data_IF_104197011193
#
_entry.id   IF_104197011193
#
_cell.length_a   1.000
_cell.length_b   1.000
_cell.length_c   1.000
_cell.angle_alpha   90.00
_cell.angle_beta   90.00
_cell.angle_gamma   90.00
#
_symmetry.space_group_name_H-M   'P 1'
#
loop_
_entity.id
_entity.type
_entity.pdbx_description
1 polymer ?
#
# COMPACT_ATOMS: atom_id res chain seq x y z
N UNK A 1 12.56 -1.59 26.36
CA UNK A 1 12.67 -0.53 25.89
C UNK A 1 11.77 -1.72 24.48
N UNK A 2 11.03 -1.28 23.57
CA UNK A 2 10.71 -1.45 22.69
C UNK A 2 11.56 -1.57 21.22
N UNK A 3 12.07 -2.87 21.39
CA UNK A 3 12.90 -3.21 19.81
C UNK A 3 12.63 -2.74 18.89
N UNK A 4 13.39 -1.79 17.88
CA UNK A 4 13.17 -1.69 16.36
C UNK A 4 12.34 -2.61 15.14
N UNK A 5 11.21 -2.86 14.63
CA UNK A 5 10.60 -3.43 13.78
C UNK A 5 11.58 -3.39 12.90
N UNK A 6 11.34 -4.50 11.82
CA UNK A 6 12.25 -4.14 10.55
C UNK A 6 11.25 -4.99 9.36
N UNK A 7 11.16 -3.55 8.33
CA UNK A 7 10.80 -4.18 7.22
C UNK A 7 11.20 -4.41 5.99
N UNK A 8 10.98 -5.30 5.33
CA UNK A 8 11.64 -5.71 4.29
C UNK A 8 10.55 -5.28 2.87
N UNK A 9 11.54 -4.44 2.41
CA UNK A 9 11.23 -3.62 1.40
C UNK A 9 11.81 -3.74 -0.04
N UNK A 10 11.53 -3.64 -1.49
CA UNK A 10 11.99 -3.91 -2.65
C UNK A 10 12.98 -2.29 -2.85
N UNK A 11 13.96 -2.95 -3.21
CA UNK A 11 15.21 -1.75 -3.62
C UNK A 11 15.06 -1.02 -5.15
N UNK A 12 14.92 0.52 -5.25
CA UNK A 12 15.10 0.40 -6.33
C UNK A 12 15.84 1.76 -6.51
N UNK A 13 16.27 2.40 -7.79
CA UNK A 13 17.17 3.46 -8.11
C UNK A 13 16.26 4.66 -7.88
N UNK A 14 15.29 4.76 -7.99
CA UNK A 14 14.64 5.83 -6.99
C UNK A 14 14.65 6.54 -6.14
N UNK A 15 15.06 7.85 -5.92
CA UNK A 15 15.19 8.97 -4.61
C UNK A 15 14.37 8.44 -3.47
N UNK A 16 15.17 7.92 -2.63
CA UNK A 16 14.69 7.23 -1.12
C UNK A 16 14.00 5.99 -1.04
N UNK A 17 14.15 5.11 -2.27
CA UNK A 17 13.82 3.78 -2.75
C UNK A 17 12.40 3.32 -2.34
N UNK A 18 11.24 4.28 -1.95
CA UNK A 18 9.73 4.38 -1.49
C UNK A 18 9.02 4.33 -2.68
N UNK A 19 8.64 3.07 -3.20
CA UNK A 19 7.81 3.45 -4.40
C UNK A 19 7.05 2.33 -4.49
N UNK A 20 6.80 0.74 -4.24
CA UNK A 20 6.00 0.14 -4.39
C UNK A 20 5.28 0.03 -3.77
N UNK A 21 3.49 -0.10 -3.91
CA UNK A 21 2.41 0.48 -3.24
C UNK A 21 2.37 -0.58 -2.40
N UNK A 22 2.73 -1.71 -1.78
CA UNK A 22 2.50 -3.09 -0.82
C UNK A 22 3.16 -2.91 0.01
N UNK A 23 4.67 -2.40 0.01
CA UNK A 23 5.16 -2.16 0.97
C UNK A 23 5.04 -0.92 1.69
N UNK A 24 5.06 0.55 0.98
CA UNK A 24 4.40 1.47 1.47
C UNK A 24 3.71 1.49 2.26
N UNK A 25 2.65 0.79 1.94
CA UNK A 25 1.31 0.47 3.23
C UNK A 25 1.78 0.21 4.53
N UNK A 26 2.61 -0.96 4.60
CA UNK A 26 2.89 -0.82 5.90
C UNK A 26 4.02 0.03 6.83
N UNK A 27 4.77 0.65 5.69
CA UNK A 27 5.15 2.07 6.25
C UNK A 27 4.83 2.86 6.46
N UNK A 28 4.09 2.97 5.57
CA UNK A 28 3.08 4.47 6.28
C UNK A 28 2.18 3.85 7.59
N UNK A 29 1.39 2.90 7.93
CA UNK A 29 0.64 2.34 9.25
C UNK A 29 2.44 2.34 10.37
N UNK A 30 3.59 2.22 9.82
CA UNK A 30 4.60 2.34 11.12
C UNK A 30 4.48 3.12 11.34
N UNK A 31 4.73 4.51 10.74
CA UNK A 31 5.13 5.63 11.16
C UNK A 31 3.79 6.69 11.81
N UNK A 32 2.72 6.37 11.11
CA UNK A 32 1.23 6.77 11.50
C UNK A 32 1.11 5.69 12.91
N UNK A 33 1.38 5.27 13.45
CA UNK A 33 1.25 4.63 14.79
C UNK A 33 3.06 4.92 15.80
N UNK A 34 3.90 5.83 15.19
CA UNK A 34 4.82 6.07 15.90
C UNK A 34 5.90 4.86 16.68
N UNK A 35 5.74 3.75 15.76
CA UNK A 35 6.23 2.63 15.66
C UNK A 35 7.88 2.82 15.25
N UNK A 36 8.46 2.70 16.14
CA UNK A 36 10.08 2.67 15.67
C UNK A 36 10.73 1.63 14.67
N UNK A 37 10.66 1.66 13.65
CA UNK A 37 11.46 0.76 12.34
C UNK A 37 12.50 0.94 11.38
N UNK A 38 13.13 0.14 10.70
CA UNK A 38 14.30 0.06 10.01
C UNK A 38 13.65 -0.75 8.53
N UNK A 39 14.26 -0.47 7.56
CA UNK A 39 13.73 -0.89 6.42
C UNK A 39 15.26 -1.81 6.37
N UNK A 40 14.88 -3.07 5.58
CA UNK A 40 15.97 -3.67 4.94
C UNK A 40 15.90 -3.82 3.57
N UNK A 41 16.57 -3.43 2.65
CA UNK A 41 16.22 -2.91 0.93
C UNK A 41 16.61 -4.35 0.31
N UNK A 42 15.53 -4.90 -0.37
CA UNK A 42 16.12 -6.33 -1.36
C UNK A 42 15.91 -5.94 -2.53
N UNK A 43 16.58 -6.43 -3.09
CA UNK A 43 16.76 -6.33 -4.47
C UNK A 43 15.83 -7.36 -5.38
N UNK A 44 15.57 -6.66 -6.46
CA UNK A 44 14.14 -7.57 -6.94
C UNK A 44 14.30 -9.08 -7.33
N UNK A 45 15.70 -9.45 -7.75
CA UNK A 45 15.69 -10.57 -8.17
C UNK A 45 16.27 -11.43 -6.88
N UNK A 46 16.23 -10.80 -6.16
CA UNK A 46 16.70 -11.42 -4.67
C UNK A 46 15.59 -12.12 -3.55
N UNK A 47 14.43 -11.30 -3.82
CA UNK A 47 13.62 -10.97 -3.12
C UNK A 47 13.21 -12.45 -2.49
N UNK A 48 13.20 -13.50 -3.18
CA UNK A 48 12.38 -15.06 -3.01
C UNK A 48 13.40 -15.78 -2.26
N UNK A 49 15.02 -15.63 -2.99
CA UNK A 49 15.81 -15.92 -2.13
C UNK A 49 16.06 -15.57 -0.61
N UNK A 50 15.84 -14.03 -0.50
CA UNK A 50 15.72 -13.36 0.97
C UNK A 50 14.93 -13.53 1.61
N UNK A 51 13.48 -14.07 1.33
CA UNK A 51 12.10 -13.84 2.08
C UNK A 51 12.37 -15.30 2.79
N UNK A 52 12.78 -16.31 1.85
CA UNK A 52 12.99 -17.89 1.88
C UNK A 52 13.60 -17.53 3.23
N UNK A 53 15.10 -17.54 3.00
CA UNK A 53 15.74 -17.64 4.35
C UNK A 53 15.80 -17.06 5.03
N UNK A 54 15.05 -15.94 5.66
CA UNK A 54 14.35 -15.65 6.84
C UNK A 54 12.83 -16.78 7.43
N UNK A 55 13.06 -16.81 6.81
CA UNK A 55 11.72 -18.21 6.81
C UNK A 55 9.90 -17.52 6.67
N UNK A 56 10.04 -16.21 5.65
CA UNK A 56 9.05 -15.99 5.50
C UNK A 56 7.43 -17.18 4.62
N UNK A 57 6.39 -16.90 5.22
CA UNK A 57 6.04 -17.34 4.70
C UNK A 57 5.62 -17.31 3.15
N UNK A 58 5.33 -18.23 2.15
CA UNK A 58 5.15 -18.09 0.63
C UNK A 58 3.54 -17.56 0.25
N UNK A 59 3.11 -16.96 -0.71
CA UNK A 59 1.84 -16.25 -1.01
C UNK A 59 1.69 -17.75 -2.25
N UNK A 60 0.81 -18.42 -2.80
CA UNK A 60 0.57 -19.52 -3.78
C UNK A 60 -0.06 -18.40 -5.02
N UNK A 61 0.68 -18.60 -6.37
CA UNK A 61 0.28 -18.91 -7.74
C UNK A 61 -0.91 -19.21 -7.87
N UNK A 62 -2.12 -18.95 -9.07
CA UNK A 62 -2.90 -19.54 -9.01
C UNK A 62 -2.80 -21.37 -9.78
N UNK A 63 -1.58 -21.35 -10.27
CA UNK A 63 -1.10 -22.65 -10.66
C UNK A 63 0.18 -23.28 -9.67
N UNK A 64 -0.22 -22.90 -8.29
CA UNK A 64 0.37 -23.70 -6.62
C UNK A 64 1.57 -23.64 -6.46
N UNK A 65 2.33 -23.03 -7.02
CA UNK A 65 3.62 -22.21 -7.33
C UNK A 65 3.90 -21.33 -5.78
N UNK A 66 4.65 -21.53 -5.18
CA UNK A 66 4.87 -20.45 -4.38
C UNK A 66 5.71 -19.29 -4.63
N UNK A 67 5.85 -18.17 -3.98
CA UNK A 67 6.10 -16.72 -4.10
C UNK A 67 6.34 -16.14 -2.85
N UNK A 68 7.43 -16.04 -2.83
CA UNK A 68 8.05 -15.28 -1.80
C UNK A 68 7.87 -13.80 -1.89
N UNK A 69 7.33 -12.68 -1.64
CA UNK A 69 6.95 -11.28 -1.47
C UNK A 69 7.78 -10.70 -0.78
N UNK A 70 7.64 -9.08 -0.80
CA UNK A 70 7.66 -8.39 0.09
C UNK A 70 6.71 -7.27 0.04
N UNK A 71 5.47 -6.96 1.11
CA UNK A 71 6.35 -6.66 2.24
C UNK A 71 6.35 -7.49 3.31
N UNK A 72 7.51 -7.99 4.05
CA UNK A 72 7.45 -8.60 5.26
C UNK A 72 7.73 -7.67 6.50
N UNK A 73 7.38 -7.51 7.35
CA UNK A 73 7.65 -7.45 8.99
C UNK A 73 7.98 -8.16 9.67
N UNK A 74 9.13 -8.00 10.25
CA UNK A 74 9.76 -8.90 11.74
C UNK A 74 9.54 -7.82 13.00
N UNK A 75 9.38 -8.84 13.78
CA UNK A 75 8.82 -7.85 15.10
C UNK A 75 9.54 -8.42 15.70
N UNK A 76 10.80 -7.98 16.39
CA UNK A 76 11.37 -8.96 17.60
C UNK A 76 11.32 -8.90 19.01
N UNK A 77 9.92 -7.79 19.17
CA UNK A 77 9.13 -8.03 20.44
C UNK A 77 8.15 -8.87 20.76
N UNK A 78 8.09 -9.56 19.76
CA UNK A 78 7.13 -10.54 19.73
C UNK A 78 7.25 -12.14 19.04
N UNK A 79 8.11 -12.15 17.98
CA UNK A 79 8.97 -13.13 17.02
C UNK A 79 8.37 -13.27 16.57
N UNK A 80 7.26 -12.35 15.77
CA UNK A 80 6.32 -12.79 14.43
C UNK A 80 7.24 -12.31 13.58
N UNK A 81 6.70 -13.18 12.61
CA UNK A 81 7.24 -12.74 10.81
C UNK A 81 6.00 -12.69 10.19
N UNK A 82 5.57 -11.69 9.41
CA UNK A 82 4.46 -11.60 8.93
C UNK A 82 4.65 -11.13 7.58
N UNK A 83 4.01 -11.77 6.58
CA UNK A 83 4.34 -11.79 5.18
C UNK A 83 2.70 -11.03 4.64
N UNK A 84 2.63 -10.45 3.84
CA UNK A 84 1.60 -9.87 2.98
C UNK A 84 0.87 -8.31 4.22
N UNK A 85 0.70 -7.19 3.52
CA UNK A 85 0.47 -5.86 4.06
C UNK A 85 -0.72 -5.67 4.58
N UNK A 86 -1.91 -6.48 4.23
CA UNK A 86 -3.01 -6.55 4.50
C UNK A 86 -2.40 -7.23 6.00
N UNK A 87 -2.27 -8.39 6.05
CA UNK A 87 -2.10 -9.25 7.40
C UNK A 87 -0.81 -8.76 8.37
N UNK A 88 0.16 -7.63 7.71
CA UNK A 88 0.85 -6.70 8.64
C UNK A 88 0.05 -5.60 9.52
N UNK A 89 -1.05 -5.06 8.55
CA UNK A 89 -1.84 -4.20 8.92
C UNK A 89 -2.45 -4.96 10.63
N UNK A 90 -3.43 -5.83 10.44
CA UNK A 90 -3.93 -6.56 11.04
C UNK A 90 -3.06 -7.04 12.25
N UNK A 91 -1.81 -7.60 12.53
CA UNK A 91 -0.99 -7.81 13.02
C UNK A 91 -0.94 -7.04 14.04
N UNK A 92 -0.32 -4.88 13.10
CA UNK A 92 -0.26 -4.01 14.28
C UNK A 92 -0.90 -3.38 14.78
N UNK A 93 -3.04 -3.59 14.40
CA UNK A 93 -3.66 -2.80 14.78
C UNK A 93 -3.73 -4.01 16.28
N UNK A 94 -4.11 -4.80 16.35
CA UNK A 94 -3.53 -6.05 17.78
C UNK A 94 -2.46 -5.96 18.01
N UNK A 95 -1.48 -5.55 18.08
CA UNK A 95 -0.42 -6.34 18.44
C UNK A 95 0.04 -4.62 19.38
N UNK A 96 -0.49 -3.07 18.80
CA UNK A 96 -0.24 -1.99 19.32
C UNK A 96 -1.53 -0.96 18.70
N UNK A 97 -2.26 -1.22 19.86
CA UNK A 97 -3.47 -0.96 19.44
C UNK A 97 -4.07 0.62 19.83
N UNK A 98 -3.07 2.05 20.23
CA UNK A 98 -3.07 3.38 20.52
C UNK A 98 -3.62 4.09 19.17
N UNK A 99 -3.29 3.81 18.20
CA UNK A 99 -4.19 4.40 17.13
C UNK A 99 -4.82 3.21 15.99
N UNK A 100 -6.28 3.60 15.48
CA UNK A 100 -6.72 2.35 15.00
C UNK A 100 -5.90 2.80 13.49
N UNK A 101 -6.29 1.18 12.83
CA UNK A 101 -6.16 1.47 11.09
C UNK A 101 -7.01 0.94 10.83
N UNK A 102 -7.98 0.20 11.70
CA UNK A 102 -9.05 -0.35 11.20
C UNK A 102 -10.62 0.49 12.10
N UNK A 103 -10.95 1.66 11.94
CA UNK A 103 -11.84 2.58 12.77
C UNK A 103 -13.28 1.49 12.43
N UNK A 104 -14.33 1.25 13.50
CA UNK A 104 -15.75 0.54 12.80
C UNK A 104 -15.58 -1.13 12.82
N UNK A 105 -14.30 -1.33 12.68
CA UNK A 105 -14.16 -2.81 12.64
C UNK A 105 -14.28 -2.97 10.59
N UNK A 106 -13.60 -1.57 10.72
CA UNK A 106 -13.57 -1.86 8.80
C UNK A 106 -12.68 -2.50 8.32
N UNK A 107 -11.42 -3.69 9.00
CA UNK A 107 -11.36 -4.79 7.97
C UNK A 107 -12.05 -5.39 7.75
N UNK A 108 -13.18 -5.82 8.16
CA UNK A 108 -14.02 -6.80 7.50
C UNK A 108 -14.60 -6.54 6.27
N UNK A 109 -14.65 -5.18 5.22
CA UNK A 109 -14.88 -4.55 4.60
C UNK A 109 -13.90 -4.56 3.45
N UNK A 110 -12.48 -4.26 4.05
CA UNK A 110 -11.67 -4.38 3.12
C UNK A 110 -11.14 -6.25 2.36
N UNK A 111 -11.73 -7.12 3.76
CA UNK A 111 -11.50 -8.21 3.30
C UNK A 111 -12.69 -8.86 2.53
N UNK A 112 -13.85 -8.06 2.47
CA UNK A 112 -14.87 -8.75 1.24
C UNK A 112 -14.60 -8.54 -0.36
N UNK A 113 -14.85 -10.42 -0.19
CA UNK A 113 -14.52 -10.30 -1.99
C UNK A 113 -15.06 -9.36 -2.99
N UNK A 114 -15.79 -9.09 -2.84
CA UNK A 114 -16.06 -7.68 -3.61
C UNK A 114 -15.20 -6.24 -3.07
N UNK A 115 -15.04 -6.50 -2.70
CA UNK A 115 -13.70 -4.95 -2.13
C UNK A 115 -12.40 -5.60 -2.74
N UNK A 116 -12.19 -6.80 -2.62
CA UNK A 116 -11.13 -7.50 -3.66
C UNK A 116 -11.62 -7.80 -4.54
N UNK A 117 -12.55 -8.45 -5.37
CA UNK A 117 -12.70 -8.07 -6.69
C UNK A 117 -12.58 -7.01 -7.22
N UNK A 118 -12.94 -5.78 -6.90
CA UNK A 118 -12.44 -4.56 -6.90
C UNK A 118 -11.14 -3.80 -7.25
N UNK A 119 -10.00 -4.20 -6.26
CA UNK A 119 -8.97 -4.12 -6.18
C UNK A 119 -8.14 -4.67 -6.70
N UNK A 120 -8.46 -6.12 -7.72
CA UNK A 120 -7.91 -7.06 -8.29
C UNK A 120 -7.63 -6.50 -9.86
N UNK A 121 -9.58 -6.25 -10.03
CA UNK A 121 -9.75 -5.73 -11.67
C UNK A 121 -8.79 -3.63 -11.38
N UNK A 122 -9.10 -2.97 -10.74
CA UNK A 122 -8.75 -1.89 -11.10
C UNK A 122 -6.51 -2.64 -10.81
N UNK A 123 -6.12 -3.32 -10.00
CA UNK A 123 -4.57 -3.55 -10.01
C UNK A 123 -4.50 -4.50 -11.28
N UNK A 124 -4.75 -5.07 -11.80
CA UNK A 124 -5.11 -5.71 -13.08
C UNK A 124 -4.47 -5.09 -14.37
N UNK A 125 -5.63 -3.86 -14.54
CA UNK A 125 -4.88 -2.83 -14.58
C UNK A 125 -3.73 -2.31 -14.98
N UNK A 126 -2.53 -2.37 -14.01
CA UNK A 126 -1.66 -1.16 -13.89
C UNK A 126 -0.41 -1.97 -14.01
N UNK A 127 -0.22 -3.04 -14.00
CA UNK A 127 0.74 -4.62 -14.15
C UNK A 127 0.19 -5.62 -15.11
N UNK A 128 -0.03 -5.41 -16.26
CA UNK A 128 0.86 -6.73 -17.37
C UNK A 128 1.54 -6.71 -17.36
N UNK A 129 2.20 -7.87 -16.92
CA UNK A 129 3.77 -8.58 -17.22
C UNK A 129 3.59 -9.14 -18.54
N UNK A 130 4.00 -8.98 -19.51
CA UNK A 130 5.71 -8.33 -18.94
C UNK A 130 5.55 -6.81 -19.74
N UNK A 131 6.52 -6.10 -19.15
CA UNK A 131 6.77 -4.76 -18.86
C UNK A 131 7.25 -4.19 -20.24
N UNK A 132 7.65 -5.05 -20.97
CA UNK A 132 8.20 -4.57 -22.37
C UNK A 132 7.32 -4.48 -23.82
N UNK A 133 6.08 -4.55 -23.41
CA UNK A 133 5.21 -4.77 -24.27
C UNK A 133 4.39 -3.25 -24.43
N UNK A 134 4.35 -2.47 -25.01
CA UNK A 134 3.46 -0.95 -25.32
C UNK A 134 2.18 -1.51 -25.53
N UNK A 135 1.15 -0.87 -24.58
CA UNK A 135 0.02 -1.29 -24.27
C UNK A 135 -0.62 -0.40 -24.15
N UNK A 136 -1.61 0.15 -24.46
CA UNK A 136 -2.40 1.52 -24.65
C UNK A 136 -3.05 1.62 -23.12
N UNK A 137 -2.34 2.88 -22.65
CA UNK A 137 -3.46 3.64 -22.20
C UNK A 137 -4.82 3.49 -22.04
N UNK A 138 -5.16 2.47 -21.35
CA UNK A 138 -6.66 2.16 -20.95
C UNK A 138 -6.98 3.64 -19.61
N UNK A 139 -6.86 4.38 -19.83
CA UNK A 139 -6.39 5.71 -19.13
C UNK A 139 -8.47 5.75 -18.77
N UNK A 140 -9.09 5.35 -19.80
CA UNK A 140 -11.06 5.41 -19.72
C UNK A 140 -11.35 4.34 -18.35
N UNK A 141 -10.40 3.19 -18.35
CA UNK A 141 -10.70 2.21 -16.87
C UNK A 141 -10.23 3.02 -15.48
N UNK A 142 -8.99 3.55 -15.54
CA UNK A 142 -8.31 4.08 -14.32
C UNK A 142 -8.71 5.19 -14.41
N UNK A 143 -9.21 6.36 -15.23
CA UNK A 143 -10.48 7.30 -14.64
C UNK A 143 -11.73 7.00 -14.18
N UNK A 144 -12.20 5.76 -14.61
CA UNK A 144 -13.72 5.20 -14.06
C UNK A 144 -13.19 4.63 -12.67
N UNK A 145 -11.97 3.95 -12.44
CA UNK A 145 -11.39 3.71 -11.11
C UNK A 145 -11.36 4.86 -9.91
N UNK A 146 -10.53 5.78 -10.49
CA UNK A 146 -10.68 7.54 -9.99
C UNK A 146 -11.96 8.16 -9.51
N UNK A 147 -13.11 7.84 -10.51
CA UNK A 147 -14.43 8.67 -10.26
C UNK A 147 -15.24 7.71 -9.51
N UNK A 148 -15.14 6.54 -9.84
CA UNK A 148 -16.08 5.72 -8.40
C UNK A 148 -15.43 5.57 -7.37
N UNK A 149 -14.09 5.62 -6.90
CA UNK A 149 -13.55 6.55 -5.36
C UNK A 149 -13.42 7.79 -4.84
N UNK A 150 -14.13 8.74 -6.09
CA UNK A 150 -14.30 10.33 -5.73
C UNK A 150 -15.86 10.33 -5.09
N UNK A 151 -16.78 10.07 -5.83
CA UNK A 151 -18.32 9.51 -5.52
C UNK A 151 -18.41 8.27 -4.37
N UNK A 152 -17.54 7.85 -3.73
CA UNK A 152 -16.82 7.10 -2.45
C UNK A 152 -16.86 8.23 -1.19
N UNK A 153 -15.38 8.39 -1.25
CA UNK A 153 -15.26 9.85 -0.46
C UNK A 153 -16.41 11.38 -0.68
N UNK A 154 -17.48 11.37 -1.53
CA UNK A 154 -18.45 12.61 -1.38
C UNK A 154 -19.84 11.45 -0.27
N UNK A 155 -19.52 10.33 -0.13
CA UNK A 155 -20.72 9.89 0.68
C UNK A 155 -20.05 10.21 1.93
N UNK A 156 -19.30 10.99 2.66
CA UNK A 156 -19.35 11.11 3.90
C UNK A 156 -18.63 12.60 3.93
N UNK A 157 -19.35 13.01 5.05
CA UNK A 157 -18.72 14.46 5.19
C UNK A 157 -17.07 14.40 5.95
N UNK A 158 -16.23 15.43 5.67
CA UNK A 158 -15.00 15.29 6.30
C UNK A 158 -13.73 14.86 5.00
N UNK A 159 -12.92 14.76 5.44
CA UNK A 159 -11.92 14.54 4.74
C UNK A 159 -11.07 13.35 4.25
N UNK A 160 -11.60 12.69 4.83
CA UNK A 160 -10.52 11.01 4.67
C UNK A 160 -12.11 10.54 4.09
N UNK A 161 -12.14 8.69 3.79
CA UNK A 161 -12.87 7.85 3.60
C UNK A 161 -13.96 7.77 3.81
N UNK A 162 -13.82 7.89 5.73
CA UNK A 162 -14.48 7.64 6.55
C UNK A 162 -15.08 8.88 7.14
N UNK A 163 -15.01 9.68 6.59
CA UNK A 163 -15.28 11.30 7.17
C UNK A 163 -14.26 12.09 7.63
N UNK A 164 -14.54 12.08 9.03
CA UNK A 164 -12.98 13.23 9.39
C UNK A 164 -12.57 11.68 10.23
N UNK A 165 -12.54 10.70 10.21
CA UNK A 165 -11.70 9.33 10.67
C UNK A 165 -10.92 8.63 9.29
N UNK A 166 -9.46 8.94 9.89
CA UNK A 166 -8.66 8.53 9.26
C UNK A 166 -8.71 6.66 9.29
N UNK A 167 -8.09 6.23 8.06
CA UNK A 167 -8.53 4.56 7.96
C UNK A 167 -7.12 4.04 6.81
N UNK A 168 -7.40 2.54 7.00
CA UNK A 168 -6.66 2.25 6.45
C UNK A 168 -6.79 1.97 4.50
N UNK A 169 -8.29 2.40 4.22
CA UNK A 169 -8.58 3.15 3.43
C UNK A 169 -7.95 4.07 2.26
N UNK A 170 -7.68 5.03 3.14
CA UNK A 170 -6.96 6.08 3.05
C UNK A 170 -5.46 5.51 2.49
N UNK A 171 -4.58 4.90 3.70
CA UNK A 171 -3.44 4.62 3.30
C UNK A 171 -3.52 3.50 1.93
N UNK A 172 -4.52 2.92 1.66
CA UNK A 172 -4.59 1.77 0.69
C UNK A 172 -4.75 2.90 -1.07
N UNK A 173 -5.52 4.38 -1.12
CA UNK A 173 -5.72 4.71 -2.04
C UNK A 173 -3.95 5.76 -2.16
N UNK A 174 -3.62 6.50 -1.69
CA UNK A 174 -2.56 7.11 -1.24
C UNK A 174 -0.97 5.92 -1.53
N UNK A 175 -1.13 4.97 -1.23
CA UNK A 175 0.20 4.02 -1.33
C UNK A 175 -0.36 3.66 -3.10
N UNK A 176 -0.88 3.99 -3.60
CA UNK A 176 -1.23 4.04 -5.37
C UNK A 176 -1.15 5.26 -5.95
N UNK A 177 -1.47 6.25 -4.85
CA UNK A 177 -0.91 7.56 -5.53
C UNK A 177 0.39 8.09 -5.65
N UNK A 178 1.20 7.42 -4.40
CA UNK A 178 2.34 7.53 -4.39
C UNK A 178 2.74 6.49 -5.99
N UNK A 179 3.25 5.38 -5.49
CA UNK A 179 3.14 4.38 -6.81
C UNK A 179 3.51 5.37 -8.51
N UNK A 180 2.19 6.01 -8.79
CA UNK A 180 2.04 6.96 -9.66
C UNK A 180 2.91 8.16 -10.07
N UNK A 181 2.89 8.90 -8.89
CA UNK A 181 3.72 9.89 -8.65
C UNK A 181 5.44 9.34 -8.73
N UNK A 182 5.93 8.16 -8.67
CA UNK A 182 7.11 7.67 -8.19
C UNK A 182 7.39 6.82 -10.00
N UNK A 183 6.55 6.06 -10.63
CA UNK A 183 7.06 5.43 -11.51
C UNK A 183 6.32 6.05 -12.86
N UNK A 184 5.53 7.09 -13.07
CA UNK A 184 4.73 7.59 -14.38
C UNK A 184 5.89 8.83 -14.64
N UNK A 185 5.66 9.08 -15.97
CA UNK A 185 6.42 10.39 -16.52
C UNK A 185 5.29 11.27 -16.00
N UNK A 186 5.96 12.57 -15.52
CA UNK A 186 5.57 13.68 -15.24
C UNK A 186 4.41 14.29 -15.67
N UNK A 187 4.12 14.20 -16.93
CA UNK A 187 2.97 14.47 -17.79
C UNK A 187 1.82 13.61 -17.41
N UNK A 188 1.92 12.74 -17.27
CA UNK A 188 0.64 11.17 -16.77
C UNK A 188 0.34 11.53 -15.47
N UNK A 189 1.80 11.59 -14.43
CA UNK A 189 1.28 12.50 -13.07
C UNK A 189 0.45 13.40 -12.84
N UNK A 190 0.95 14.39 -13.45
CA UNK A 190 -0.07 15.79 -14.09
C UNK A 190 -1.62 15.53 -14.46
N UNK A 191 -1.36 14.89 -15.34
CA UNK A 191 -3.07 14.49 -15.72
C UNK A 191 -3.68 13.20 -14.56
N UNK A 192 -3.31 12.69 -13.80
CA UNK A 192 -4.06 11.61 -12.65
C UNK A 192 -4.26 12.93 -11.44
N UNK A 193 -3.24 13.59 -10.96
CA UNK A 193 -3.48 14.12 -9.78
C UNK A 193 -4.08 16.11 -10.10
N UNK A 194 -4.36 16.59 -11.11
CA UNK A 194 -5.47 17.39 -12.02
C UNK A 194 -6.79 16.37 -11.84
N UNK A 195 -7.19 15.50 -11.85
CA UNK A 195 -8.44 15.26 -11.89
C UNK A 195 -8.99 15.34 -10.34
N UNK A 196 -10.23 15.60 -10.24
CA UNK A 196 -11.48 16.06 -9.37
C UNK A 196 -10.83 17.51 -8.64
N UNK A 197 -10.38 18.63 -9.63
CA UNK A 197 -9.70 19.75 -9.17
C UNK A 197 -8.33 19.68 -8.19
N UNK A 198 -7.46 18.27 -8.43
CA UNK A 198 -6.62 18.20 -7.43
C UNK A 198 -6.88 17.29 -6.08
N UNK A 199 -7.80 16.89 -5.85
CA UNK A 199 -8.21 16.08 -4.75
C UNK A 199 -7.14 14.95 -4.48
N UNK A 200 -6.43 14.50 -5.96
CA UNK A 200 -5.41 13.35 -5.60
C UNK A 200 -4.04 13.46 -4.98
N UNK A 201 -4.12 14.90 -5.61
CA UNK A 201 -2.34 15.06 -4.86
C UNK A 201 -2.31 15.96 -3.78
N UNK A 202 -3.57 16.46 -3.12
CA UNK A 202 -3.45 16.82 -1.54
C UNK A 202 -4.61 15.80 -0.81
N UNK A 203 -4.83 14.91 -1.52
CA UNK A 203 -5.07 13.19 -0.68
C UNK A 203 -3.83 12.77 0.04
N UNK A 204 -3.16 12.76 -1.38
CA UNK A 204 -1.47 12.39 -1.17
C UNK A 204 -0.74 12.89 0.07
N UNK A 205 -0.93 14.07 -0.10
CA UNK A 205 0.25 15.05 0.59
C UNK A 205 -0.97 15.24 2.16
N UNK A 206 -1.96 14.81 2.14
CA UNK A 206 -2.59 14.86 3.21
C UNK A 206 -2.17 13.09 4.64
N UNK A 207 -2.61 12.26 3.72
CA UNK A 207 -1.96 11.00 3.88
C UNK A 207 -0.64 11.05 4.51
N UNK A 208 0.50 11.53 3.62
CA UNK A 208 1.52 11.92 4.31
C UNK A 208 1.69 12.46 5.31
N UNK A 209 1.29 13.68 5.67
CA UNK A 209 1.49 14.18 6.71
C UNK A 209 0.63 13.96 8.01
N UNK A 210 -0.52 12.99 8.03
CA UNK A 210 -0.99 12.29 9.16
C UNK A 210 -0.57 10.93 9.18
N UNK A 211 0.61 10.44 8.44
CA UNK A 211 1.53 9.34 8.49
C UNK A 211 3.25 9.68 9.10
N UNK A 212 3.38 10.92 9.59
CA UNK A 212 4.51 11.68 9.22
C UNK A 212 5.63 11.23 8.81
N UNK A 213 5.45 11.20 7.35
CA UNK A 213 5.92 10.59 6.29
C UNK A 213 7.14 12.05 5.35
N UNK A 214 6.44 13.23 5.75
CA UNK A 214 6.62 14.60 5.03
C UNK A 214 7.98 15.26 5.79
#
# INVERSE_FOLDING_TARGET
MTQTLVLYDTLSNLPGNNWSPNPAKPRFILSYKGLPFVTVWVEYSDISVAMKAIGAKPNKRSDGTDVYPVPVLSDPNTGALITDSLEIASYLEKTYPEKAIFPNNSESLIRDPTSAKFFIGVRSIDVPLPWDATYGEDWALLEKGYNTAYEWYQKTDGKWFMGDTFSYADIIVACRLLWFKRVLKEDEWVRISSWHGGKWAQLLADVEKECKLA
#
